data_IF_380822100936
#
_entry.id   IF_380822100936
#
_cell.length_a   1.000
_cell.length_b   1.000
_cell.length_c   1.000
_cell.angle_alpha   90.00
_cell.angle_beta   90.00
_cell.angle_gamma   90.00
#
_symmetry.space_group_name_H-M   'P 1'
#
loop_
_entity.id
_entity.type
_entity.pdbx_description
1 polymer ?
#
# COMPACT_ATOMS: atom_id res chain seq x y z
N UNK A 1 -3.66 1.56 -26.38
CA UNK A 1 -3.31 2.21 -24.44
C UNK A 1 -3.46 0.84 -24.06
N UNK A 2 -2.81 0.94 -22.29
CA UNK A 2 -2.87 -0.03 -21.86
C UNK A 2 -3.81 -0.15 -20.61
N UNK A 3 -4.24 -1.34 -20.17
CA UNK A 3 -5.00 -1.32 -18.93
C UNK A 3 -3.86 -0.74 -17.79
N UNK A 4 -5.13 0.46 -16.98
CA UNK A 4 -4.09 0.96 -15.81
C UNK A 4 -5.38 0.44 -14.78
N UNK A 5 -4.34 0.59 -13.52
CA UNK A 5 -4.56 0.41 -11.98
C UNK A 5 -4.43 1.52 -11.15
N UNK A 6 -5.11 1.34 -9.89
CA UNK A 6 -5.00 2.29 -8.78
C UNK A 6 -4.18 0.98 -7.52
N UNK A 7 -3.17 1.54 -7.24
CA UNK A 7 -2.27 0.98 -6.40
C UNK A 7 -2.63 1.45 -4.98
N UNK A 8 -2.50 0.32 -4.27
CA UNK A 8 -2.29 1.08 -2.59
C UNK A 8 -1.06 0.55 -1.69
N UNK A 9 -0.44 0.55 -1.36
CA UNK A 9 0.61 0.28 -0.44
C UNK A 9 0.43 1.00 0.96
N UNK A 10 0.43 0.05 1.99
CA UNK A 10 0.97 0.25 3.50
C UNK A 10 1.64 -0.81 3.63
N UNK A 11 3.17 0.34 4.80
CA UNK A 11 4.25 -0.15 4.69
C UNK A 11 4.46 -0.16 6.38
N UNK A 12 5.32 -0.48 7.39
CA UNK A 12 5.48 -0.54 8.58
C UNK A 12 6.61 0.94 8.39
N UNK A 13 6.55 1.61 9.50
CA UNK A 13 7.53 2.76 9.48
C UNK A 13 8.89 2.61 8.79
N UNK A 14 9.43 1.21 9.50
CA UNK A 14 10.80 0.98 9.26
C UNK A 14 11.26 0.55 8.03
N UNK A 15 10.28 0.21 7.04
CA UNK A 15 10.53 0.13 5.57
C UNK A 15 10.14 1.25 5.12
N UNK A 16 9.54 2.59 5.49
CA UNK A 16 9.57 3.25 4.56
C UNK A 16 11.15 4.03 3.73
N UNK A 17 11.84 4.08 4.02
CA UNK A 17 13.50 4.10 3.80
C UNK A 17 13.51 3.43 2.18
N UNK A 18 13.35 1.75 2.53
CA UNK A 18 13.97 1.04 1.60
C UNK A 18 12.78 1.42 0.37
N UNK A 19 12.02 1.74 0.72
CA UNK A 19 10.50 1.54 -0.15
C UNK A 19 10.93 3.09 -1.18
N UNK A 20 10.83 3.71 -0.65
CA UNK A 20 11.45 5.59 -0.98
C UNK A 20 12.02 5.09 -1.84
N UNK A 21 13.53 4.26 -1.32
CA UNK A 21 14.51 4.44 -2.33
C UNK A 21 14.51 3.17 -3.32
N UNK A 22 12.82 2.81 -3.83
CA UNK A 22 12.93 2.02 -4.71
C UNK A 22 12.09 2.71 -5.85
N UNK A 23 10.92 3.63 -4.95
CA UNK A 23 10.42 3.74 -6.25
C UNK A 23 11.13 5.26 -6.53
N UNK A 24 11.96 5.94 -5.69
CA UNK A 24 12.83 6.84 -6.40
C UNK A 24 13.48 6.60 -7.29
N UNK A 25 14.22 5.13 -7.59
CA UNK A 25 14.71 4.48 -8.65
C UNK A 25 14.17 4.37 -9.65
N UNK A 26 12.75 3.96 -9.63
CA UNK A 26 11.97 3.80 -11.15
C UNK A 26 10.95 4.76 -11.11
N UNK A 27 11.74 6.04 -11.09
CA UNK A 27 10.90 7.46 -10.96
C UNK A 27 9.46 7.27 -10.68
N UNK A 28 8.88 6.70 -9.65
CA UNK A 28 7.54 6.51 -9.20
C UNK A 28 7.11 7.25 -7.87
N UNK A 29 7.61 8.34 -7.40
CA UNK A 29 7.33 9.02 -6.52
C UNK A 29 6.30 10.74 -7.16
N UNK A 30 5.45 10.78 -6.80
CA UNK A 30 4.35 11.63 -7.23
C UNK A 30 5.18 13.61 -6.76
N UNK A 31 5.42 13.89 -8.05
CA UNK A 31 5.78 15.53 -7.65
C UNK A 31 5.11 16.37 -6.97
N UNK A 32 3.80 16.06 -7.43
CA UNK A 32 2.72 16.79 -7.13
C UNK A 32 1.27 16.34 -7.18
N UNK A 33 0.11 16.60 -6.73
CA UNK A 33 -0.96 16.43 -6.52
C UNK A 33 -1.71 15.86 -7.67
N UNK A 34 -1.45 16.01 -8.63
CA UNK A 34 -1.74 15.83 -10.29
C UNK A 34 -1.12 14.61 -10.65
N UNK A 35 -0.06 14.30 -10.56
CA UNK A 35 1.05 13.18 -10.77
C UNK A 35 0.06 11.82 -10.41
N UNK A 36 0.16 10.67 -11.26
CA UNK A 36 -0.39 9.72 -11.03
C UNK A 36 0.84 8.49 -10.67
N UNK A 37 1.76 9.31 -10.04
CA UNK A 37 2.74 8.22 -9.18
C UNK A 37 2.20 8.23 -7.74
N UNK A 38 2.97 7.74 -6.95
CA UNK A 38 2.68 7.14 -5.61
C UNK A 38 2.90 8.41 -4.88
N UNK A 39 1.73 8.76 -4.40
CA UNK A 39 1.77 10.22 -2.80
C UNK A 39 1.75 9.53 -2.03
N UNK A 40 2.65 9.71 -0.28
CA UNK A 40 2.89 9.42 0.74
C UNK A 40 1.75 10.20 1.48
N UNK A 41 1.69 9.26 2.48
CA UNK A 41 1.06 9.51 3.25
C UNK A 41 1.65 8.74 4.76
N UNK A 42 1.62 9.42 6.47
CA UNK A 42 1.89 9.30 7.46
C UNK A 42 0.41 8.81 7.92
N UNK A 43 -0.23 7.84 8.36
CA UNK A 43 -1.27 7.28 9.52
C UNK A 43 -1.12 6.62 10.33
N UNK A 44 -1.75 6.76 11.40
CA UNK A 44 -1.66 5.93 12.38
C UNK A 44 -3.02 5.37 12.75
N UNK A 45 -2.99 3.75 12.67
CA UNK A 45 -3.90 2.55 12.89
C UNK A 45 -4.49 2.44 13.99
N UNK A 46 -5.50 2.92 14.68
CA UNK A 46 -5.00 2.73 16.36
C UNK A 46 -6.90 1.50 16.27
N UNK A 47 -6.65 0.25 17.46
CA UNK A 47 -7.73 -0.84 18.27
C UNK A 47 -7.61 -0.96 19.51
N UNK A 48 -8.20 -1.57 19.83
CA UNK A 48 -8.58 -1.69 21.52
C UNK A 48 -8.67 -3.33 21.01
N UNK A 49 -7.75 -3.51 22.56
CA UNK A 49 -8.06 -5.37 22.93
C UNK A 49 -8.11 -5.14 24.53
N UNK A 50 -8.65 -6.55 24.19
CA UNK A 50 -8.98 -6.80 25.65
C UNK A 50 -8.06 -7.52 26.28
N UNK A 51 -7.10 -7.53 26.90
CA UNK A 51 -6.01 -8.49 28.08
C UNK A 51 -6.59 -8.50 29.35
N UNK A 52 -6.78 -9.91 29.90
CA UNK A 52 -7.48 -10.17 31.40
C UNK A 52 -8.62 -9.18 31.65
N UNK A 53 -9.09 -9.34 30.90
CA UNK A 53 -10.44 -7.97 31.61
C UNK A 53 -10.60 -6.69 31.68
N UNK A 54 -8.74 -6.28 31.08
CA UNK A 54 -8.75 -4.70 30.83
C UNK A 54 -8.91 -4.03 28.99
N UNK A 55 -9.08 -3.17 28.91
CA UNK A 55 -9.12 -2.56 27.53
C UNK A 55 -8.27 -2.00 27.76
N UNK A 56 -6.77 -2.32 26.59
CA UNK A 56 -5.90 -1.88 26.40
C UNK A 56 -6.18 -0.75 24.96
N UNK A 57 -5.73 0.36 24.77
CA UNK A 57 -5.84 1.28 23.41
C UNK A 57 -4.30 0.64 22.71
N UNK A 58 -4.08 0.56 21.69
CA UNK A 58 -3.13 0.25 20.91
C UNK A 58 -2.95 1.04 19.51
N UNK A 59 -2.10 1.32 19.32
CA UNK A 59 -1.22 1.65 17.86
C UNK A 59 -0.94 1.84 17.21
N UNK A 60 -0.69 1.82 15.86
CA UNK A 60 0.92 1.99 14.83
C UNK A 60 1.12 3.02 13.91
N UNK A 61 2.35 3.05 13.82
CA UNK A 61 2.38 4.06 12.82
C UNK A 61 2.59 3.33 11.10
N UNK A 62 2.23 3.77 10.04
CA UNK A 62 2.31 3.38 8.92
C UNK A 62 2.24 4.11 8.10
N UNK A 63 2.64 3.78 7.05
CA UNK A 63 3.27 4.79 5.46
C UNK A 63 2.66 3.69 4.50
N UNK A 64 1.68 4.70 4.34
CA UNK A 64 0.19 5.05 2.99
C UNK A 64 1.11 5.38 1.42
N UNK A 65 1.15 4.46 0.71
CA UNK A 65 1.18 4.75 -1.09
C UNK A 65 0.26 4.82 -1.91
N UNK A 66 -0.08 5.67 -2.66
CA UNK A 66 -1.24 5.49 -2.97
C UNK A 66 -0.74 5.87 -5.02
N UNK A 67 -1.40 5.30 -5.65
CA UNK A 67 -1.47 5.91 -7.27
C UNK A 67 -1.54 5.38 -8.09
N UNK A 68 -2.59 6.42 -9.01
CA UNK A 68 -3.81 6.03 -9.47
C UNK A 68 -3.20 6.32 -11.55
N UNK A 69 -4.05 5.40 -11.90
CA UNK A 69 -3.36 5.18 -13.64
C UNK A 69 -2.46 4.57 -14.15
N UNK A 70 -1.63 3.79 -13.30
CA UNK A 70 -0.60 2.71 -13.53
C UNK A 70 -0.48 1.88 -14.46
N UNK A 71 0.12 1.89 -14.79
CA UNK A 71 0.61 0.37 -15.53
C UNK A 71 1.07 -0.65 -14.85
N UNK A 72 0.44 -1.19 -13.94
CA UNK A 72 0.61 -2.45 -12.81
C UNK A 72 0.91 -3.76 -13.34
N UNK A 73 1.99 -4.23 -14.10
CA UNK A 73 2.31 -5.46 -15.20
C UNK A 73 3.21 -6.31 -14.23
N UNK A 74 3.01 -7.51 -14.05
CA UNK A 74 3.37 -8.71 -13.10
C UNK A 74 5.24 -8.65 -13.66
N UNK A 75 5.22 -8.53 -15.23
CA UNK A 75 6.44 -8.69 -15.96
C UNK A 75 7.63 -7.11 -16.06
N UNK A 76 6.80 -6.42 -15.05
CA UNK A 76 7.52 -5.19 -14.72
C UNK A 76 8.48 -5.16 -13.99
N UNK A 77 9.82 -4.94 -14.15
CA UNK A 77 10.71 -5.32 -13.25
C UNK A 77 10.79 -4.09 -12.00
N UNK A 78 10.18 -3.12 -12.05
CA UNK A 78 9.51 -2.32 -11.24
C UNK A 78 8.64 -3.14 -10.15
N UNK A 79 7.50 -3.12 -10.83
CA UNK A 79 6.56 -3.88 -9.92
C UNK A 79 7.23 -5.46 -8.95
N UNK A 80 8.18 -6.22 -10.19
CA UNK A 80 8.73 -7.33 -9.26
C UNK A 80 9.73 -7.11 -7.96
N UNK A 81 10.09 -5.57 -7.86
CA UNK A 81 11.43 -4.92 -7.05
C UNK A 81 10.00 -4.94 -5.95
N UNK A 82 9.09 -3.88 -6.32
CA UNK A 82 7.85 -3.53 -5.12
C UNK A 82 7.34 -4.77 -4.60
N UNK A 83 7.08 -5.58 -5.13
CA UNK A 83 6.13 -6.66 -4.99
C UNK A 83 7.11 -7.35 -3.66
N UNK A 84 8.05 -7.94 -3.89
CA UNK A 84 9.24 -8.72 -3.19
C UNK A 84 9.77 -7.51 -1.72
N UNK A 85 9.89 -6.40 -1.98
CA UNK A 85 9.82 -5.87 -1.08
C UNK A 85 8.66 -5.54 0.17
N UNK A 86 7.55 -5.86 -0.49
CA UNK A 86 6.44 -5.71 0.17
C UNK A 86 6.55 -7.30 0.85
N UNK A 87 6.62 -8.35 0.48
CA UNK A 87 6.43 -9.79 0.74
C UNK A 87 7.43 -9.75 1.62
N UNK A 88 8.29 -9.44 2.12
CA UNK A 88 9.43 -9.37 3.08
C UNK A 88 9.19 -8.62 4.26
N UNK A 89 8.27 -7.28 4.26
CA UNK A 89 7.55 -7.15 5.37
C UNK A 89 6.68 -7.00 5.31
N UNK A 90 5.86 -8.17 4.89
CA UNK A 90 4.57 -8.80 4.70
C UNK A 90 4.28 -9.31 6.74
N UNK A 91 4.94 -10.11 7.43
CA UNK A 91 5.25 -10.26 8.43
C UNK A 91 4.79 -9.57 9.32
N UNK A 92 5.82 -8.14 9.12
CA UNK A 92 5.35 -6.84 9.96
C UNK A 92 4.09 -6.06 9.40
N UNK A 93 3.55 -6.62 9.15
CA UNK A 93 2.02 -6.37 8.20
C UNK A 93 2.09 -5.10 7.26
N UNK A 94 2.88 -5.21 6.16
CA UNK A 94 3.15 -4.90 5.19
C UNK A 94 2.17 -5.56 4.19
N UNK A 95 1.38 -4.59 3.16
CA UNK A 95 0.58 -5.22 2.05
C UNK A 95 0.42 -4.09 1.12
N UNK A 96 -0.07 -4.76 -0.19
CA UNK A 96 -0.48 -3.97 -1.35
C UNK A 96 -1.82 -4.48 -1.98
N UNK A 97 -2.83 -3.60 -2.34
CA UNK A 97 -3.60 -4.16 -3.49
C UNK A 97 -3.68 -3.04 -4.44
N UNK A 98 -4.15 -3.85 -6.21
CA UNK A 98 -3.87 -3.16 -7.09
C UNK A 98 -5.36 -3.46 -7.60
N UNK A 99 -5.93 -2.53 -8.03
CA UNK A 99 -7.40 -2.62 -8.26
C UNK A 99 -8.05 -1.61 -9.45
N UNK A 100 -8.32 -2.63 -10.29
CA UNK A 100 -8.27 -2.19 -11.82
C UNK A 100 -9.29 -1.63 -12.43
N UNK A 101 -9.41 -0.78 -13.93
CA UNK A 101 -10.09 -0.07 -14.32
C UNK A 101 -11.43 -0.63 -14.13
N UNK A 102 -11.71 -2.16 -14.04
CA UNK A 102 -13.58 -2.60 -13.57
C UNK A 102 -13.90 -2.49 -12.01
N UNK A 103 -12.99 -2.12 -11.15
CA UNK A 103 -12.92 -1.96 -10.10
C UNK A 103 -13.15 -3.00 -9.02
N UNK A 104 -12.09 -4.14 -9.67
CA UNK A 104 -11.81 -5.25 -9.60
C UNK A 104 -10.67 -5.49 -8.99
N UNK A 105 -10.35 -6.34 -7.91
CA UNK A 105 -8.68 -6.46 -6.82
C UNK A 105 -8.18 -7.63 -7.94
N UNK A 106 -6.77 -7.21 -8.71
CA UNK A 106 -6.45 -7.90 -9.61
C UNK A 106 -5.33 -8.83 -9.37
N UNK A 107 -4.54 -7.81 -8.11
CA UNK A 107 -3.05 -8.57 -7.16
C UNK A 107 -3.41 -7.83 -5.68
N UNK A 108 -3.03 -8.73 -5.35
CA UNK A 108 -2.96 -8.37 -3.88
C UNK A 108 -1.46 -8.90 -2.89
N UNK A 109 -1.32 -8.54 -1.85
CA UNK A 109 -0.09 -9.35 -0.93
C UNK A 109 -0.29 -9.01 0.34
N UNK A 110 -0.71 -9.57 1.37
CA UNK A 110 -0.55 -9.40 2.39
C UNK A 110 -2.23 -9.40 3.01
N UNK A 111 -2.31 -8.94 4.22
CA UNK A 111 -3.82 -8.41 4.77
C UNK A 111 -4.25 -7.46 4.22
N UNK A 112 -4.53 -6.65 3.00
CA UNK A 112 -5.07 -5.54 2.93
C UNK A 112 -5.93 -4.53 3.51
N UNK A 113 -6.86 -6.02 3.75
CA UNK A 113 -8.30 -5.50 4.40
C UNK A 113 -8.74 -5.46 5.90
N UNK A 114 -7.46 -5.37 5.98
CA UNK A 114 -7.14 -4.50 7.41
C UNK A 114 -7.04 -3.23 7.54
N UNK A 115 -6.54 -2.67 6.49
CA UNK A 115 -5.78 -1.44 6.38
C UNK A 115 -6.79 -0.42 5.13
N UNK A 116 -7.81 -1.64 4.18
CA UNK A 116 -8.25 -1.10 3.36
C UNK A 116 -9.57 -1.35 3.10
N UNK A 117 -10.78 -0.64 2.75
CA UNK A 117 -11.68 -1.36 2.92
C UNK A 117 -12.26 -1.11 1.27
N UNK A 118 -12.67 -2.44 0.44
CA UNK A 118 -12.35 -2.22 -0.76
C UNK A 118 -14.46 -2.69 -1.53
N UNK A 119 -15.01 -1.78 -1.87
CA UNK A 119 -16.00 -1.70 -2.37
C UNK A 119 -16.02 -1.55 -4.01
N UNK A 120 -16.46 -0.03 -4.33
CA UNK A 120 -16.60 0.47 -5.62
C UNK A 120 -15.00 1.51 -5.63
N UNK A 121 -14.60 1.63 -4.67
CA UNK A 121 -13.07 2.10 -4.69
C UNK A 121 -12.55 1.43 -3.61
N UNK A 122 -11.44 2.36 -3.43
CA UNK A 122 -10.33 1.49 -1.91
C UNK A 122 -10.11 3.01 -0.60
N UNK A 123 -10.99 2.48 0.02
CA UNK A 123 -10.96 3.59 1.03
C UNK A 123 -10.25 2.84 2.41
N UNK A 124 -9.61 3.97 3.26
CA UNK A 124 -9.09 3.68 4.28
C UNK A 124 -10.40 2.97 5.77
N UNK A 125 -9.92 1.75 6.42
CA UNK A 125 -10.94 1.31 7.53
C UNK A 125 -10.31 2.36 8.61
#
# INVERSE_FOLDING_TARGET
MGYTSEVHIAVPKKAEKELDKLLTKHDLIAENEYSYRFKKKHHTQRWKEINNGTTIDKSKDIILYQASGLKWYEEYKDVQEISRLIEEYEPSGACIVCVGEDNAVHSDIGDYWDVFNIYMKVELQ
#
